data_IF_689786011181
#
_entry.id   IF_689786011181
#
_cell.length_a   1.000
_cell.length_b   1.000
_cell.length_c   1.000
_cell.angle_alpha   90.00
_cell.angle_beta   90.00
_cell.angle_gamma   90.00
#
_symmetry.space_group_name_H-M   'P 1'
#
loop_
_entity.id
_entity.type
_entity.pdbx_description
1 polymer ?
#
# COMPACT_ATOMS: atom_id res chain seq x y z
N UNK A 1 19.47 2.96 9.13
CA UNK A 1 18.20 2.71 7.80
C UNK A 1 18.88 2.34 6.82
N UNK A 2 18.90 3.29 5.99
CA UNK A 2 19.07 3.24 4.46
C UNK A 2 20.13 1.91 4.04
N UNK A 3 21.38 1.61 4.95
CA UNK A 3 22.27 1.28 4.47
C UNK A 3 22.08 -0.22 4.56
N UNK A 4 21.25 -0.15 5.72
CA UNK A 4 20.97 -2.08 6.35
C UNK A 4 19.66 -1.98 5.70
N UNK A 5 18.88 -1.38 4.47
CA UNK A 5 18.31 -1.66 3.67
C UNK A 5 18.66 -1.97 2.13
N UNK A 6 19.40 -1.43 1.97
CA UNK A 6 20.03 -1.91 1.10
C UNK A 6 20.57 -3.23 0.84
N UNK A 7 21.31 -3.28 2.10
CA UNK A 7 21.94 -4.99 2.48
C UNK A 7 21.02 -5.93 2.68
N UNK A 8 19.91 -6.09 2.97
CA UNK A 8 18.51 -7.09 3.08
C UNK A 8 18.19 -7.35 1.94
N UNK A 9 17.66 -5.65 1.27
CA UNK A 9 17.39 -6.23 0.14
C UNK A 9 18.28 -7.68 -0.86
N UNK A 10 19.48 -7.56 -0.64
CA UNK A 10 20.61 -8.37 -1.50
C UNK A 10 20.72 -9.46 -1.23
N UNK A 11 20.27 -9.76 0.52
CA UNK A 11 20.28 -10.78 1.09
C UNK A 11 19.22 -11.76 1.01
N UNK A 12 18.34 -11.02 0.92
CA UNK A 12 16.47 -11.40 0.47
C UNK A 12 16.41 -12.30 -0.93
N UNK A 13 16.91 -11.02 -1.70
CA UNK A 13 16.86 -11.34 -3.32
C UNK A 13 17.52 -12.50 -3.31
N UNK A 14 19.00 -13.01 -2.65
CA UNK A 14 19.77 -14.35 -2.69
C UNK A 14 19.21 -15.25 -2.41
N UNK A 15 19.08 -15.47 -1.19
CA UNK A 15 18.06 -16.30 -0.52
C UNK A 15 17.16 -16.74 -1.27
N UNK A 16 15.99 -15.90 -1.94
CA UNK A 16 14.95 -16.20 -2.27
C UNK A 16 15.97 -17.02 -4.08
N UNK A 17 16.41 -16.01 -4.59
CA UNK A 17 17.35 -17.24 -5.62
C UNK A 17 17.65 -18.69 -5.52
N UNK A 18 18.53 -18.75 -4.55
CA UNK A 18 19.40 -19.76 -4.20
C UNK A 18 18.00 -21.01 -3.88
N UNK A 19 16.82 -20.52 -3.01
CA UNK A 19 15.70 -21.44 -2.85
C UNK A 19 15.31 -21.87 -4.03
N UNK A 20 14.78 -20.77 -5.17
CA UNK A 20 14.19 -21.34 -6.56
C UNK A 20 14.99 -22.16 -7.17
N UNK A 21 16.22 -22.53 -7.12
CA UNK A 21 17.16 -22.78 -8.14
C UNK A 21 17.15 -24.48 -7.28
N UNK A 22 17.02 -25.00 -6.30
CA UNK A 22 16.55 -25.66 -5.04
C UNK A 22 15.25 -26.03 -5.11
N UNK A 23 14.48 -25.54 -5.66
CA UNK A 23 12.91 -26.17 -5.85
C UNK A 23 12.57 -27.46 -6.71
N UNK A 24 12.09 -28.55 -6.06
CA UNK A 24 11.93 -29.19 -6.66
C UNK A 24 10.89 -28.85 -8.23
N UNK A 25 10.78 -29.52 -9.39
CA UNK A 25 9.65 -29.07 -10.37
C UNK A 25 8.09 -28.65 -10.39
N UNK A 26 7.72 -29.74 -9.53
CA UNK A 26 6.13 -29.36 -9.00
C UNK A 26 6.04 -27.98 -8.23
N UNK A 27 6.71 -27.90 -6.92
CA UNK A 27 6.81 -26.51 -6.09
C UNK A 27 7.48 -25.81 -7.16
N UNK A 28 8.10 -25.44 -7.65
CA UNK A 28 8.19 -24.35 -9.02
C UNK A 28 7.31 -23.89 -9.67
N UNK A 29 6.53 -25.04 -10.26
CA UNK A 29 4.88 -24.44 -11.07
C UNK A 29 4.03 -24.19 -9.92
N UNK A 30 4.04 -24.21 -8.62
CA UNK A 30 2.93 -23.76 -8.02
C UNK A 30 3.54 -22.83 -7.61
N UNK A 31 4.56 -22.40 -7.43
CA UNK A 31 4.58 -20.49 -6.83
C UNK A 31 4.48 -19.92 -8.66
N UNK A 32 4.81 -20.21 -9.54
CA UNK A 32 5.34 -19.70 -11.01
C UNK A 32 6.43 -19.36 -11.05
N UNK A 33 7.10 -18.82 -12.07
CA UNK A 33 8.43 -17.92 -12.26
C UNK A 33 8.13 -16.51 -12.25
N UNK A 34 6.77 -16.13 -12.17
CA UNK A 34 6.96 -14.43 -12.17
C UNK A 34 6.17 -14.21 -10.34
N UNK A 35 5.79 -15.18 -9.84
CA UNK A 35 5.76 -14.66 -8.28
C UNK A 35 7.41 -14.96 -8.05
N UNK A 36 8.11 -15.59 -7.82
CA UNK A 36 9.86 -16.12 -7.33
C UNK A 36 10.45 -14.46 -8.36
N UNK A 37 10.26 -14.13 -9.16
CA UNK A 37 10.56 -12.65 -9.41
C UNK A 37 10.01 -11.22 -8.83
N UNK A 38 9.10 -11.79 -8.25
CA UNK A 38 8.18 -10.81 -7.66
C UNK A 38 8.61 -10.50 -6.33
N UNK A 39 9.09 -11.79 -5.31
CA UNK A 39 9.77 -12.23 -4.24
C UNK A 39 11.40 -11.22 -4.11
N UNK A 40 12.08 -12.09 -5.42
CA UNK A 40 13.17 -11.45 -5.19
C UNK A 40 12.94 -9.78 -5.27
N UNK A 41 12.55 -9.22 -6.27
CA UNK A 41 12.41 -8.06 -6.51
C UNK A 41 11.70 -6.87 -6.12
N UNK A 42 10.71 -7.45 -6.12
CA UNK A 42 9.28 -6.36 -5.34
C UNK A 42 8.93 -6.11 -3.56
N UNK A 43 9.18 -7.73 -3.41
CA UNK A 43 8.95 -7.57 -2.07
C UNK A 43 10.28 -7.84 -1.21
N UNK A 44 11.53 -7.81 -1.31
CA UNK A 44 12.65 -7.63 -0.95
C UNK A 44 12.68 -5.71 -0.78
N UNK A 45 12.49 -5.62 -1.84
CA UNK A 45 12.62 -3.62 -1.93
C UNK A 45 11.12 -3.72 -0.89
N UNK A 46 10.41 -3.74 -0.42
CA UNK A 46 9.12 -3.11 0.20
C UNK A 46 10.22 -3.48 1.77
N UNK A 47 10.58 -4.58 1.96
CA UNK A 47 11.46 -4.64 3.16
C UNK A 47 12.37 -3.51 3.26
N UNK A 48 13.11 -3.55 2.63
CA UNK A 48 14.16 -2.51 2.79
C UNK A 48 13.89 -1.31 2.80
N UNK A 49 12.35 -0.82 2.12
CA UNK A 49 12.29 0.60 2.68
C UNK A 49 11.40 0.76 4.01
N UNK A 50 10.97 -0.49 4.12
CA UNK A 50 10.63 -0.54 5.56
C UNK A 50 11.36 -0.45 6.78
N UNK A 51 12.79 -1.05 7.23
CA UNK A 51 13.54 -0.80 7.97
C UNK A 51 14.25 0.71 8.16
N UNK A 52 14.34 1.18 7.63
CA UNK A 52 14.64 2.83 8.00
C UNK A 52 13.33 2.97 9.24
N UNK A 53 11.65 3.07 9.26
CA UNK A 53 10.67 3.15 9.58
C UNK A 53 10.58 2.34 11.04
N UNK A 54 11.22 1.27 10.98
CA UNK A 54 11.25 0.03 11.91
C UNK A 54 11.43 0.81 13.65
N UNK A 55 12.51 2.21 13.77
CA UNK A 55 12.85 2.72 14.83
C UNK A 55 11.51 3.67 15.56
N UNK A 56 10.86 4.15 14.06
CA UNK A 56 9.21 4.64 14.46
C UNK A 56 8.35 4.43 15.46
N UNK A 57 8.27 3.30 15.45
CA UNK A 57 7.38 2.17 15.97
C UNK A 57 7.33 2.74 17.35
N UNK A 58 8.76 2.33 17.83
CA UNK A 58 9.07 2.43 19.49
C UNK A 58 9.66 4.19 19.72
N UNK A 59 10.27 4.84 18.74
CA UNK A 59 10.00 6.39 19.28
C UNK A 59 9.08 7.32 19.21
N UNK A 60 7.57 6.53 18.58
CA UNK A 60 6.30 7.52 18.81
C UNK A 60 5.69 7.06 19.93
N UNK A 61 5.50 6.32 20.56
CA UNK A 61 5.26 6.05 22.37
C UNK A 61 6.10 6.49 22.92
N UNK A 62 7.87 6.58 23.10
CA UNK A 62 8.64 6.87 23.97
C UNK A 62 8.51 8.51 24.20
N UNK A 63 8.01 8.92 22.75
CA UNK A 63 8.34 10.71 23.21
C UNK A 63 7.24 11.08 23.53
N UNK A 64 5.70 10.08 23.39
CA UNK A 64 4.73 11.17 23.54
C UNK A 64 4.60 11.23 25.16
N UNK A 65 5.16 9.90 25.64
CA UNK A 65 5.44 9.68 27.44
C UNK A 65 6.27 10.93 27.90
N UNK A 66 7.29 11.01 27.11
CA UNK A 66 8.55 12.25 27.39
C UNK A 66 8.10 12.96 27.24
N UNK A 67 6.92 13.81 26.27
CA UNK A 67 6.43 15.14 26.32
C UNK A 67 4.85 14.93 27.02
N UNK A 68 4.44 13.66 27.32
CA UNK A 68 3.45 14.15 28.52
C UNK A 68 4.00 14.64 29.81
N UNK A 69 4.58 13.84 30.47
CA UNK A 69 5.85 13.84 31.34
C UNK A 69 6.08 15.35 31.75
N UNK A 70 6.85 15.58 30.82
CA UNK A 70 7.43 17.03 30.92
C UNK A 70 6.30 18.20 31.00
N UNK A 71 5.27 17.90 29.80
CA UNK A 71 4.27 19.14 30.26
C UNK A 71 2.98 19.06 31.59
N UNK A 72 2.86 17.39 31.95
CA UNK A 72 2.08 17.97 33.66
C UNK A 72 3.63 18.46 34.82
N UNK A 73 4.67 18.36 34.47
CA UNK A 73 5.38 19.13 35.48
C UNK A 73 5.26 20.88 35.34
N UNK A 74 5.06 20.94 34.01
CA UNK A 74 5.25 22.58 33.89
C UNK A 74 4.01 23.41 33.85
N UNK A 75 2.76 22.51 33.47
CA UNK A 75 1.15 23.27 33.30
C UNK A 75 0.27 22.49 34.18
N UNK A 76 0.97 21.27 35.00
CA UNK A 76 0.02 20.10 35.50
C UNK A 76 -1.19 19.90 34.78
N UNK A 77 -1.99 20.32 35.54
CA UNK A 77 -3.52 19.42 34.97
C UNK A 77 -4.19 20.20 33.39
N UNK A 78 -3.71 21.92 33.25
CA UNK A 78 -3.93 22.48 32.33
C UNK A 78 -3.72 21.64 30.66
N UNK A 79 -2.46 21.14 30.74
CA UNK A 79 -1.48 20.52 29.63
C UNK A 79 -2.40 19.76 29.26
N UNK A 80 -3.33 18.62 29.78
CA UNK A 80 -4.15 17.33 29.63
C UNK A 80 -5.30 17.36 29.30
N UNK A 81 -5.74 18.77 29.02
CA UNK A 81 -7.03 18.62 28.35
C UNK A 81 -6.29 18.78 26.78
N UNK A 82 -5.50 19.34 26.23
CA UNK A 82 -4.71 19.51 25.03
C UNK A 82 -4.53 17.67 24.70
N UNK A 83 -4.23 16.78 25.41
CA UNK A 83 -4.40 15.86 25.01
C UNK A 83 -5.64 15.31 24.72
N UNK A 84 -6.52 15.26 25.80
CA UNK A 84 -7.73 14.86 25.66
C UNK A 84 -8.29 15.34 24.06
N UNK A 85 -8.44 16.63 23.75
CA UNK A 85 -8.73 17.28 22.63
C UNK A 85 -8.19 16.40 21.40
N UNK A 86 -7.05 16.02 21.62
CA UNK A 86 -6.22 15.22 20.45
C UNK A 86 -6.58 13.96 20.29
N UNK A 87 -7.31 13.39 21.55
CA UNK A 87 -7.72 11.43 21.27
C UNK A 87 -9.27 11.59 20.73
N UNK A 88 -9.66 12.92 21.07
CA UNK A 88 -11.07 13.02 20.32
C UNK A 88 -11.19 13.03 19.03
N UNK A 89 -9.86 14.56 18.20
CA UNK A 89 -9.19 14.31 17.29
C UNK A 89 -9.42 12.94 16.18
N UNK A 90 -8.46 12.09 16.79
CA UNK A 90 -7.88 10.79 16.07
C UNK A 90 -9.23 10.14 15.74
N UNK A 91 -10.30 9.81 16.36
CA UNK A 91 -11.42 9.00 15.73
C UNK A 91 -12.10 9.81 14.87
N UNK A 92 -12.40 11.38 15.01
CA UNK A 92 -12.90 11.82 13.68
C UNK A 92 -12.10 11.89 12.64
N UNK A 93 -10.82 12.08 12.79
CA UNK A 93 -10.22 11.68 11.36
C UNK A 93 -9.89 10.51 10.67
N UNK A 94 -9.94 9.72 11.65
CA UNK A 94 -10.06 7.65 11.20
C UNK A 94 -11.42 7.46 10.61
N UNK A 95 -12.75 8.43 11.04
CA UNK A 95 -13.77 8.34 10.70
C UNK A 95 -14.17 8.83 8.92
N UNK A 96 -13.79 9.99 9.58
CA UNK A 96 -13.34 10.72 7.70
C UNK A 96 -12.38 10.17 7.05
N UNK A 97 -11.51 9.37 7.09
CA UNK A 97 -10.40 8.65 6.12
C UNK A 97 -11.35 7.28 5.69
N UNK A 98 -12.11 6.55 6.25
CA UNK A 98 -12.59 6.00 6.50
C UNK A 98 -13.80 6.28 5.13
N UNK A 99 -14.90 7.12 5.01
CA UNK A 99 -15.33 7.55 4.41
C UNK A 99 -14.67 7.90 3.32
N UNK A 100 -13.98 8.87 3.04
CA UNK A 100 -12.75 9.01 2.13
C UNK A 100 -12.28 7.83 0.82
N UNK A 101 -11.84 6.58 2.19
CA UNK A 101 -11.28 5.46 1.48
C UNK A 101 -12.92 5.01 0.64
N UNK A 102 -13.61 4.74 1.12
CA UNK A 102 -15.01 3.63 0.41
C UNK A 102 -15.88 4.86 -0.70
N UNK A 103 -15.23 6.01 -0.58
CA UNK A 103 -15.32 6.69 -2.18
C UNK A 103 -14.55 7.16 -2.91
N UNK A 104 -13.15 6.50 -2.79
CA UNK A 104 -11.71 6.53 -3.42
C UNK A 104 -12.16 5.14 -4.45
N UNK A 105 -12.65 3.81 -3.31
CA UNK A 105 -12.64 2.85 -3.87
C UNK A 105 -13.92 2.87 -5.38
N UNK A 106 -14.89 3.24 -4.45
CA UNK A 106 -16.46 3.49 -5.55
C UNK A 106 -15.60 4.01 -6.97
N UNK A 107 -15.11 5.25 -6.82
CA UNK A 107 -14.19 5.78 -7.92
C UNK A 107 -13.69 5.35 -8.76
N UNK A 108 -12.48 4.13 -7.98
CA UNK A 108 -11.65 3.40 -9.03
C UNK A 108 -12.38 2.66 -9.56
N UNK A 109 -13.50 1.64 -8.80
CA UNK A 109 -14.21 0.91 -9.51
C UNK A 109 -14.96 0.94 -10.52
N UNK A 110 -15.34 2.39 -10.78
CA UNK A 110 -16.60 2.83 -11.70
C UNK A 110 -15.14 3.38 -13.03
N UNK A 111 -13.74 3.93 -12.79
CA UNK A 111 -12.99 3.82 -14.03
C UNK A 111 -12.76 2.71 -14.39
N UNK A 112 -12.57 1.83 -13.36
CA UNK A 112 -12.21 0.23 -14.21
C UNK A 112 -13.02 -0.16 -15.22
N UNK A 113 -14.40 -0.47 -14.82
CA UNK A 113 -15.60 -0.25 -15.57
C UNK A 113 -15.28 0.27 -17.34
N UNK A 114 -15.24 1.78 -17.14
CA UNK A 114 -15.00 2.78 -18.11
C UNK A 114 -13.82 2.53 -19.14
N UNK A 115 -12.62 2.04 -18.57
CA UNK A 115 -11.73 1.70 -19.11
C UNK A 115 -11.82 0.08 -19.95
N UNK A 116 -12.35 -0.62 -19.03
CA UNK A 116 -12.93 -2.21 -19.80
C UNK A 116 -13.66 -2.12 -20.80
N UNK A 117 -14.84 -1.26 -20.84
CA UNK A 117 -15.71 -0.73 -21.73
C UNK A 117 -15.05 -0.19 -23.09
N UNK A 118 -13.85 1.20 -22.90
CA UNK A 118 -13.07 1.27 -24.14
C UNK A 118 -12.25 0.39 -24.59
N UNK A 119 -11.83 -0.75 -23.77
CA UNK A 119 -11.17 -1.51 -24.56
C UNK A 119 -11.85 -2.36 -25.15
N UNK A 120 -12.81 -2.59 -24.88
CA UNK A 120 -13.76 -3.83 -25.79
C UNK A 120 -14.08 -3.32 -26.98
N UNK A 121 -14.51 -2.03 -26.93
CA UNK A 121 -14.97 -1.06 -28.19
C UNK A 121 -13.83 -1.24 -29.42
N UNK A 122 -12.77 -1.02 -28.51
CA UNK A 122 -11.05 -0.63 -29.41
C UNK A 122 -11.00 -1.88 -30.10
N UNK A 123 -10.98 -3.53 -29.41
CA UNK A 123 -11.29 -4.55 -29.78
C UNK A 123 -12.10 -4.71 -31.32
N UNK A 124 -13.38 -4.13 -30.57
CA UNK A 124 -14.44 -4.46 -31.41
C UNK A 124 -14.67 -3.09 -32.82
N UNK A 125 -13.28 -2.84 -33.04
CA UNK A 125 -13.99 -1.32 -33.70
C UNK A 125 -13.78 -1.64 -35.45
N UNK A 126 -13.66 -2.69 -35.50
CA UNK A 126 -13.99 -3.38 -37.24
C UNK A 126 -15.78 -3.53 -37.36
N UNK A 127 -16.18 -4.05 -36.59
CA UNK A 127 -17.38 -4.56 -36.51
C UNK A 127 -18.00 -3.56 -36.46
N UNK A 128 -17.95 -2.56 -35.28
CA UNK A 128 -18.87 -1.68 -34.92
C UNK A 128 -18.58 -0.39 -36.39
N UNK A 129 -18.05 -0.34 -37.39
CA UNK A 129 -17.83 0.15 -38.36
C UNK A 129 -18.48 -0.29 -39.36
N UNK A 130 -18.25 -1.99 -39.37
CA UNK A 130 -19.40 -2.49 -40.96
C UNK A 130 -20.64 -2.66 -40.59
N UNK A 131 -21.60 -2.23 -39.56
CA UNK A 131 -22.71 -2.21 -39.18
C UNK A 131 -22.92 -0.70 -38.92
N UNK A 132 -22.46 0.03 -38.83
CA UNK A 132 -22.46 1.56 -38.37
C UNK A 132 -23.28 2.14 -36.89
N UNK A 133 -22.69 0.90 -35.90
CA UNK A 133 -23.24 0.97 -35.13
C UNK A 133 -23.02 2.58 -33.98
N UNK A 134 -22.22 2.81 -34.39
CA UNK A 134 -21.16 4.04 -33.72
C UNK A 134 -22.71 5.18 -33.41
N UNK A 135 -23.91 5.63 -33.44
CA UNK A 135 -24.59 6.05 -33.03
C UNK A 135 -25.32 5.80 -31.63
N UNK A 136 -25.89 4.60 -31.73
CA UNK A 136 -26.21 3.46 -30.80
C UNK A 136 -25.06 3.75 -29.52
N UNK A 137 -23.98 3.47 -29.68
CA UNK A 137 -23.12 3.56 -28.84
C UNK A 137 -23.03 5.13 -27.87
N UNK A 138 -23.06 5.89 -28.46
CA UNK A 138 -23.27 7.30 -28.31
C UNK A 138 -23.89 7.94 -27.25
N UNK A 139 -25.26 7.61 -27.04
CA UNK A 139 -26.15 7.25 -26.35
C UNK A 139 -25.84 6.46 -24.83
#
# INVERSE_FOLDING_TARGET
>A
GFRLGLRTRASVGQAVYAKALNLAHEQRNHFGTGAIVSYMQIDAQKMADALPYMHLLWQGPTQLVIATYMLYNFMGWSGLMSIAVMMVSMPLNTWLSKRTQKYTMRTMAARDKRVKFCNELIQGMKIIKLFAWEPALSE
#
